data_IF_478371267879
#
_entry.id   IF_478371267879
#
_cell.length_a   1.000
_cell.length_b   1.000
_cell.length_c   1.000
_cell.angle_alpha   90.00
_cell.angle_beta   90.00
_cell.angle_gamma   90.00
#
_symmetry.space_group_name_H-M   'P 1'
#
loop_
_entity.id
_entity.type
_entity.pdbx_description
1 polymer ?
#
# COMPACT_ATOMS: atom_id res chain seq x y z
N UNK A 1 -16.80 3.32 14.44
CA UNK A 1 -15.42 3.18 15.05
C UNK A 1 -14.71 2.18 14.08
N UNK A 2 -13.28 2.18 13.25
CA UNK A 2 -12.65 1.32 12.52
C UNK A 2 -12.10 0.40 13.71
N UNK A 3 -11.83 -0.95 13.17
CA UNK A 3 -11.70 -1.48 14.35
C UNK A 3 -10.25 -1.92 14.62
N UNK A 4 -9.45 -0.67 15.42
CA UNK A 4 -8.13 -0.53 15.39
C UNK A 4 -7.35 -1.72 16.31
N UNK A 5 -7.96 -3.08 16.59
CA UNK A 5 -6.95 -4.06 17.15
C UNK A 5 -6.56 -4.97 16.21
N UNK A 6 -6.34 -4.14 15.18
CA UNK A 6 -4.86 -5.35 14.06
C UNK A 6 -3.97 -4.79 14.44
N UNK A 7 -3.62 -3.37 14.81
CA UNK A 7 -2.41 -3.15 15.55
C UNK A 7 -1.77 -3.18 16.32
N UNK A 8 -0.53 -4.02 16.40
CA UNK A 8 0.63 -3.80 17.54
C UNK A 8 0.08 -2.30 18.67
N UNK A 9 0.42 -2.80 20.28
CA UNK A 9 -0.04 -1.69 21.21
C UNK A 9 1.14 -0.47 20.82
N UNK A 10 1.67 -0.56 20.54
CA UNK A 10 2.78 0.92 20.24
C UNK A 10 2.03 1.61 19.07
N UNK A 11 1.42 1.14 17.81
CA UNK A 11 1.34 1.53 17.18
C UNK A 11 -0.41 2.15 17.20
N UNK A 12 -1.04 1.57 18.10
CA UNK A 12 -2.12 1.09 18.51
C UNK A 12 -2.23 3.11 19.24
N UNK A 13 -1.30 3.22 20.30
CA UNK A 13 -1.31 4.27 21.23
C UNK A 13 -1.51 5.38 20.11
N UNK A 14 -0.14 5.19 19.23
CA UNK A 14 0.17 6.60 18.74
C UNK A 14 -1.08 6.52 17.77
N UNK A 15 -1.73 5.95 16.82
CA UNK A 15 -2.73 5.97 16.01
C UNK A 15 -4.30 6.63 16.79
N UNK A 16 -4.00 6.17 18.14
CA UNK A 16 -5.37 7.32 19.14
C UNK A 16 -4.85 8.50 18.92
N UNK A 17 -3.81 9.10 18.95
CA UNK A 17 -3.58 10.10 19.30
C UNK A 17 -3.78 11.13 18.22
N UNK A 18 -4.32 10.73 16.64
CA UNK A 18 -4.22 11.59 15.78
C UNK A 18 -5.81 11.39 15.19
N UNK A 19 -5.82 12.76 14.60
CA UNK A 19 -7.11 13.13 13.99
C UNK A 19 -7.27 12.03 12.89
N UNK A 20 -9.07 11.78 12.45
CA UNK A 20 -9.37 10.72 11.61
C UNK A 20 -8.50 10.58 10.21
N UNK A 21 -8.20 11.86 10.00
CA UNK A 21 -7.22 11.79 8.29
C UNK A 21 -5.73 11.46 8.56
N UNK A 22 -4.77 12.03 9.70
CA UNK A 22 -3.68 11.29 9.89
C UNK A 22 -3.70 10.04 10.61
N UNK A 23 -4.63 9.15 10.99
CA UNK A 23 -5.13 7.90 11.24
C UNK A 23 -5.01 7.10 9.90
N UNK A 24 -5.87 7.59 8.99
CA UNK A 24 -6.28 7.16 7.55
C UNK A 24 -4.35 7.15 6.70
N UNK A 25 -3.93 8.46 6.60
CA UNK A 25 -2.73 8.61 6.24
C UNK A 25 -1.54 7.80 7.22
N UNK A 26 -1.12 7.45 7.66
CA UNK A 26 -0.46 6.40 8.57
C UNK A 26 -0.95 4.79 9.22
N UNK A 27 -1.79 4.63 8.92
CA UNK A 27 -2.54 3.40 8.71
C UNK A 27 -2.24 2.97 7.42
N UNK A 28 -2.10 3.40 6.32
CA UNK A 28 -2.07 3.18 5.06
C UNK A 28 -0.09 3.01 4.71
N UNK A 29 0.54 3.83 5.63
CA UNK A 29 2.10 4.11 5.59
C UNK A 29 2.37 2.77 6.18
N UNK A 30 3.07 1.63 5.45
CA UNK A 30 4.13 0.62 6.11
C UNK A 30 4.86 0.75 7.22
N UNK A 31 4.99 0.22 8.20
CA UNK A 31 6.04 0.40 9.42
C UNK A 31 7.56 -0.46 9.01
N UNK A 32 8.74 0.70 9.38
CA UNK A 32 9.43 0.80 8.70
C UNK A 32 10.59 -0.54 8.91
N UNK A 33 10.08 -1.47 9.96
CA UNK A 33 10.20 -2.34 10.94
C UNK A 33 9.71 -3.92 9.89
N UNK A 34 8.59 -3.44 9.56
CA UNK A 34 7.95 -4.52 8.80
C UNK A 34 8.41 -4.65 7.45
N UNK A 35 8.33 -3.48 6.73
CA UNK A 35 9.63 -3.60 5.47
C UNK A 35 10.76 -3.86 5.50
N UNK A 36 11.32 -3.78 6.52
CA UNK A 36 12.64 -4.59 6.65
C UNK A 36 12.66 -5.77 6.91
N UNK A 37 11.21 -6.23 7.58
CA UNK A 37 11.32 -7.89 7.70
C UNK A 37 11.07 -8.52 6.48
N UNK A 38 9.74 -7.99 5.76
CA UNK A 38 9.60 -8.16 4.40
C UNK A 38 10.25 -8.02 3.34
N UNK A 39 11.46 -7.53 2.99
CA UNK A 39 12.52 -7.29 2.19
C UNK A 39 13.41 -8.45 2.63
N UNK A 40 14.10 -8.77 4.17
CA UNK A 40 14.60 -10.00 4.49
C UNK A 40 13.99 -11.26 3.88
N UNK A 41 12.20 -11.47 3.79
CA UNK A 41 11.77 -12.51 4.15
C UNK A 41 11.89 -12.67 2.12
N UNK A 42 11.42 -12.13 1.64
CA UNK A 42 11.68 -11.70 -0.18
C UNK A 42 12.89 -12.54 -0.65
N UNK A 43 14.30 -11.86 0.40
CA UNK A 43 15.70 -12.58 -0.09
C UNK A 43 16.00 -13.47 0.38
N UNK A 44 15.17 -14.05 1.61
CA UNK A 44 16.02 -15.37 2.00
C UNK A 44 15.35 -16.80 1.42
N UNK A 45 13.87 -16.38 0.68
CA UNK A 45 13.40 -16.63 -0.32
C UNK A 45 13.31 -16.94 -1.64
N UNK A 46 14.59 -16.37 -2.13
CA UNK A 46 14.36 -15.55 -3.53
C UNK A 46 13.63 -15.53 -4.35
N UNK A 47 12.57 -14.59 -3.59
CA UNK A 47 11.10 -14.07 -4.71
C UNK A 47 11.60 -12.63 -4.88
N UNK A 48 10.68 -12.54 -5.86
CA UNK A 48 10.90 -11.04 -6.18
C UNK A 48 9.33 -10.33 -5.81
N UNK A 49 9.36 -9.22 -5.40
CA UNK A 49 8.69 -8.22 -5.43
C UNK A 49 7.57 -7.98 -6.49
N UNK A 50 6.81 -7.84 -6.40
CA UNK A 50 5.61 -7.95 -7.64
C UNK A 50 4.94 -6.67 -7.41
N UNK A 51 4.95 -6.13 -6.17
CA UNK A 51 3.46 -5.17 -5.51
C UNK A 51 3.88 -5.07 -4.16
N UNK A 52 3.04 -4.04 -3.94
CA UNK A 52 2.21 -3.08 -2.80
C UNK A 52 0.72 -3.04 -3.19
N UNK A 53 -0.24 -3.92 -1.97
CA UNK A 53 -1.70 -3.50 -1.76
C UNK A 53 -1.88 -2.50 -0.66
N UNK A 54 -2.65 -1.76 -0.46
CA UNK A 54 -3.91 -1.47 0.33
C UNK A 54 -5.58 -1.39 -0.37
N UNK A 55 -5.92 -1.16 1.15
CA UNK A 55 -7.35 -0.61 0.90
C UNK A 55 -7.78 0.95 1.03
N UNK A 56 -8.70 1.78 0.22
CA UNK A 56 -9.74 2.27 0.48
C UNK A 56 -10.81 2.27 0.91
N UNK A 57 -11.36 2.88 2.09
CA UNK A 57 -12.05 1.90 2.72
C UNK A 57 -13.35 2.40 2.75
N UNK A 58 -13.36 3.65 1.89
CA UNK A 58 -14.83 4.70 1.60
C UNK A 58 -14.62 5.67 0.46
N UNK A 59 -13.50 5.31 -0.45
CA UNK A 59 -13.01 5.98 -1.87
C UNK A 59 -13.03 4.77 -2.81
N UNK A 60 -13.05 5.30 -4.26
CA UNK A 60 -12.60 4.48 -5.15
C UNK A 60 -11.81 4.08 -5.44
N UNK A 61 -11.25 2.87 -6.08
CA UNK A 61 -10.22 2.11 -6.76
C UNK A 61 -9.34 3.12 -7.23
N UNK A 62 -8.87 4.27 -6.92
CA UNK A 62 -8.32 5.04 -7.99
C UNK A 62 -6.89 6.05 -6.61
N UNK A 63 -5.95 5.59 -7.38
CA UNK A 63 -4.55 6.52 -6.54
C UNK A 63 -4.86 7.53 -6.31
N UNK A 64 -4.83 8.22 -4.70
CA UNK A 64 -4.80 9.34 -4.24
C UNK A 64 -3.67 10.30 -4.45
N UNK A 65 -3.43 11.29 -3.94
CA UNK A 65 -2.07 12.22 -4.35
C UNK A 65 -1.09 11.66 -3.22
N UNK A 66 -1.86 11.02 -2.29
CA UNK A 66 -0.90 10.61 -0.52
C UNK A 66 -0.38 9.11 -1.66
N UNK A 67 -1.09 8.26 -2.27
CA UNK A 67 -0.32 6.72 -2.73
C UNK A 67 0.47 7.18 -3.86
N UNK A 68 0.28 8.33 -4.93
CA UNK A 68 1.45 8.56 -5.77
C UNK A 68 2.62 9.28 -5.01
N UNK A 69 2.35 10.06 -3.68
CA UNK A 69 3.88 10.04 -3.11
C UNK A 69 4.36 9.15 -2.50
N UNK A 70 3.84 7.84 -1.82
CA UNK A 70 4.35 7.09 -0.84
C UNK A 70 4.90 6.29 -2.35
N UNK A 71 4.30 6.00 -3.18
CA UNK A 71 5.02 5.55 -4.62
C UNK A 71 5.84 5.87 -4.84
N UNK A 72 6.43 7.19 -5.06
CA UNK A 72 7.25 8.17 -5.68
C UNK A 72 8.66 7.59 -5.24
N UNK A 73 8.38 7.75 -3.53
CA UNK A 73 9.30 7.73 -2.19
C UNK A 73 10.44 6.58 -2.55
N UNK A 74 9.32 5.25 -2.85
CA UNK A 74 9.69 3.82 -2.97
C UNK A 74 10.47 3.89 -4.36
N UNK A 75 10.09 4.30 -5.56
CA UNK A 75 10.42 4.72 -6.90
C UNK A 75 11.62 4.93 -6.65
N UNK A 76 12.04 6.20 -5.55
CA UNK A 76 13.22 6.88 -5.54
C UNK A 76 14.49 5.64 -4.71
N UNK A 77 13.97 4.80 -4.14
CA UNK A 77 14.65 4.03 -3.57
C UNK A 77 14.97 2.79 -4.21
N UNK A 78 13.86 2.37 -4.79
CA UNK A 78 13.90 0.25 -5.75
C UNK A 78 15.28 1.07 -6.69
N UNK A 79 15.14 2.20 -7.66
CA UNK A 79 15.75 2.48 -8.59
C UNK A 79 17.31 2.49 -8.05
N UNK A 80 17.62 2.60 -7.13
CA UNK A 80 18.83 2.75 -5.87
C UNK A 80 19.58 0.93 -5.92
N UNK A 81 18.31 0.23 -5.45
CA UNK A 81 18.60 -1.06 -5.08
C UNK A 81 18.30 -2.59 -6.21
N UNK A 82 18.08 -1.76 -7.74
CA UNK A 82 17.81 -2.95 -8.72
C UNK A 82 16.68 -3.26 -8.66
N UNK A 83 15.59 -2.91 -7.82
CA UNK A 83 14.40 -3.93 -7.54
C UNK A 83 13.76 -3.85 -8.84
N UNK A 84 12.55 -4.45 -8.96
CA UNK A 84 11.49 -4.52 -10.11
C UNK A 84 10.63 -3.53 -9.75
N UNK A 85 10.21 -2.82 -10.48
CA UNK A 85 8.96 -1.89 -10.65
C UNK A 85 7.95 -2.58 -10.06
N UNK A 86 6.87 -2.19 -8.98
CA UNK A 86 6.38 -2.77 -8.37
C UNK A 86 5.06 -2.46 -9.17
N UNK A 87 3.97 -3.01 -8.83
CA UNK A 87 2.26 -3.07 -9.32
C UNK A 87 1.95 -2.30 -7.74
N UNK A 88 1.48 -1.10 -7.75
CA UNK A 88 0.16 -0.71 -6.69
C UNK A 88 -1.36 -1.11 -7.03
N UNK A 89 -1.36 -2.06 -6.29
CA UNK A 89 -3.05 -2.74 -6.08
C UNK A 89 -3.95 -1.47 -5.20
N UNK A 90 -4.80 -1.63 -5.51
CA UNK A 90 -5.93 -0.63 -4.62
C UNK A 90 -7.04 -1.25 -4.65
N UNK A 91 -7.73 -1.31 -3.38
CA UNK A 91 -9.00 -2.35 -3.19
C UNK A 91 -9.66 -1.45 -2.76
N UNK A 92 -10.83 -1.17 -3.50
CA UNK A 92 -12.36 -0.28 -2.83
C UNK A 92 -12.76 -0.83 -1.83
N UNK A 93 -13.30 -0.97 -0.64
CA UNK A 93 -14.52 -0.94 -0.02
C UNK A 93 -15.48 -0.03 0.12
N UNK A 94 -15.46 0.86 -0.65
CA UNK A 94 -16.82 2.24 -1.09
C UNK A 94 -18.44 1.09 -0.70
N UNK A 95 -17.69 0.31 -1.63
CA UNK A 95 -19.14 -0.76 -1.55
C UNK A 95 -18.89 -2.16 -1.27
N UNK A 96 -19.03 -2.73 0.39
CA UNK A 96 -18.63 -3.66 0.80
C UNK A 96 -18.65 -4.88 0.44
N UNK A 97 -20.05 -5.14 -0.10
CA UNK A 97 -20.37 -6.16 -1.05
C UNK A 97 -20.09 -6.47 -1.90
N UNK A 98 -19.32 -5.59 -2.84
CA UNK A 98 -18.43 -5.40 -3.85
C UNK A 98 -17.34 -4.75 -3.91
N UNK A 99 -16.23 -5.50 -3.46
CA UNK A 99 -14.86 -4.77 -3.38
C UNK A 99 -14.16 -4.44 -5.00
N UNK A 100 -13.89 -3.52 -5.60
CA UNK A 100 -13.70 -3.38 -6.47
C UNK A 100 -11.84 -3.48 -6.39
N UNK A 101 -10.85 -4.17 -7.22
CA UNK A 101 -9.55 -4.03 -7.05
C UNK A 101 -8.94 -4.25 -8.41
N UNK A 102 -7.84 -2.66 -8.28
CA UNK A 102 -7.39 -1.80 -9.40
C UNK A 102 -6.19 -2.23 -9.12
N UNK A 103 -4.69 -2.39 -10.91
CA UNK A 103 -3.68 -2.41 -10.19
C UNK A 103 -3.16 -0.96 -11.23
N UNK A 104 -1.80 -0.56 -10.77
CA UNK A 104 -1.93 0.60 -11.38
C UNK A 104 -0.08 0.49 -11.07
N UNK A 105 0.29 1.01 -12.15
CA UNK A 105 2.16 1.08 -12.41
C UNK A 105 2.08 3.06 -11.93
N UNK A 106 3.02 3.44 -11.04
CA UNK A 106 3.21 4.99 -10.68
C UNK A 106 4.59 5.17 -11.20
N UNK A 107 4.91 6.17 -11.93
CA UNK A 107 5.80 5.97 -12.48
C UNK A 107 5.85 7.92 -13.02
N UNK A 108 7.19 8.73 -12.33
CA UNK A 108 6.97 10.09 -12.91
C UNK A 108 5.93 10.84 -12.26
N UNK A 109 5.31 10.66 -11.44
CA UNK A 109 3.97 10.89 -10.16
C UNK A 109 3.00 10.72 -11.20
N UNK A 110 2.66 10.02 -12.19
CA UNK A 110 1.84 9.56 -12.89
C UNK A 110 1.10 8.09 -12.78
N UNK A 111 -0.11 7.91 -12.12
CA UNK A 111 -0.87 6.59 -12.50
C UNK A 111 -0.97 5.92 -13.73
N UNK A 112 -0.98 4.74 -14.39
CA UNK A 112 -1.80 4.31 -15.19
C UNK A 112 -1.79 2.96 -14.84
N UNK A 113 -3.63 2.37 -15.10
CA UNK A 113 -3.94 1.58 -14.58
C UNK A 113 -3.66 0.50 -15.75
N UNK A 114 -3.54 -0.83 -14.85
CA UNK A 114 -2.83 -2.07 -15.46
C UNK A 114 -3.96 -3.09 -15.49
N UNK A 115 -4.30 -3.82 -17.05
CA UNK A 115 -5.43 -4.90 -16.89
C UNK A 115 -4.94 -6.25 -15.47
N UNK A 116 -6.09 -6.49 -14.50
CA UNK A 116 -5.84 -7.42 -14.26
C UNK A 116 -6.50 -8.45 -14.59
N UNK A 117 -6.26 -9.80 -14.56
CA UNK A 117 -6.96 -10.90 -14.87
C UNK A 117 -7.49 -12.12 -13.90
N UNK A 118 -8.14 -12.66 -13.70
CA UNK A 118 -8.57 -13.73 -12.35
C UNK A 118 -8.23 -14.68 -13.52
N UNK A 119 -7.12 -15.80 -12.72
CA UNK A 119 -7.13 -17.25 -13.35
C UNK A 119 -7.96 -17.74 -13.03
N UNK A 120 -8.95 -18.97 -13.03
CA UNK A 120 -9.95 -19.87 -12.57
C UNK A 120 -9.16 -20.41 -11.58
#
# INVERSE_FOLDING_TARGET
>A
EQDLTRFDAAKLTDLQRLSPEERADIAFQMDAREMAMAQRDIRSKKLDLLGFYHSHTFSPARPSQTDITIAMEFESYRAKLHLPEPFHLIISLEHTDQPVVRAYKIQESKATEVPIHTLP
#
